data_IF_300825200859
#
_entry.id   IF_300825200859
#
_cell.length_a   1.000
_cell.length_b   1.000
_cell.length_c   1.000
_cell.angle_alpha   90.00
_cell.angle_beta   90.00
_cell.angle_gamma   90.00
#
_symmetry.space_group_name_H-M   'P 1'
#
loop_
_entity.id
_entity.type
_entity.pdbx_description
1 polymer ?
#
# COMPACT_ATOMS: atom_id res chain seq x y z
N UNK A 1 -28.12 -7.70 -33.29
CA UNK A 1 -27.80 -6.29 -33.12
C UNK A 1 -28.39 -5.65 -31.57
N UNK A 2 -29.64 -5.57 -31.57
CA UNK A 2 -30.03 -5.81 -30.36
C UNK A 2 -29.55 -6.34 -28.79
N UNK A 3 -29.53 -7.73 -29.21
CA UNK A 3 -28.68 -8.78 -27.80
C UNK A 3 -27.18 -7.98 -27.46
N UNK A 4 -26.67 -7.72 -28.33
CA UNK A 4 -24.71 -7.15 -28.10
C UNK A 4 -25.17 -5.94 -27.27
N UNK A 5 -26.19 -4.93 -27.78
CA UNK A 5 -26.10 -3.67 -26.77
C UNK A 5 -26.92 -4.12 -24.78
N UNK A 6 -27.87 -4.71 -24.99
CA UNK A 6 -28.18 -5.17 -23.87
C UNK A 6 -27.30 -6.02 -23.01
N UNK A 7 -26.96 -6.58 -23.69
CA UNK A 7 -25.53 -7.67 -22.68
C UNK A 7 -24.27 -6.27 -22.18
N UNK A 8 -24.06 -5.46 -23.46
CA UNK A 8 -23.10 -4.26 -22.76
C UNK A 8 -23.59 -3.30 -22.10
N UNK A 9 -24.72 -3.51 -21.80
CA UNK A 9 -25.61 -2.46 -20.73
C UNK A 9 -25.74 -3.16 -18.97
N UNK A 10 -25.89 -4.28 -19.63
CA UNK A 10 -25.51 -5.31 -18.28
C UNK A 10 -24.78 -5.36 -18.05
N UNK A 11 -23.61 -5.64 -18.44
CA UNK A 11 -22.02 -5.81 -18.14
C UNK A 11 -21.37 -4.53 -17.64
N UNK A 12 -21.93 -3.45 -18.12
CA UNK A 12 -21.48 -2.33 -17.48
C UNK A 12 -22.02 -2.00 -16.17
N UNK A 13 -23.76 -2.31 -16.16
CA UNK A 13 -24.26 -2.00 -14.80
C UNK A 13 -23.42 -3.02 -13.83
N UNK A 14 -23.35 -4.16 -13.63
CA UNK A 14 -22.66 -5.03 -12.85
C UNK A 14 -21.01 -4.46 -12.37
N UNK A 15 -20.23 -3.74 -13.48
CA UNK A 15 -18.90 -2.99 -13.17
C UNK A 15 -19.23 -2.14 -12.06
N UNK A 16 -20.36 -0.78 -12.88
CA UNK A 16 -21.03 0.01 -11.81
C UNK A 16 -20.91 -0.13 -10.32
N UNK A 17 -21.76 -1.58 -10.22
CA UNK A 17 -22.23 -1.76 -8.71
C UNK A 17 -20.92 -2.48 -7.80
N UNK A 18 -20.06 -3.27 -8.89
CA UNK A 18 -18.32 -3.45 -7.85
C UNK A 18 -18.12 -2.81 -7.41
N UNK A 19 -17.95 -1.34 -8.39
CA UNK A 19 -17.00 -0.14 -8.14
C UNK A 19 -17.48 0.18 -6.39
N UNK A 20 -18.81 0.92 -6.61
CA UNK A 20 -19.83 1.21 -5.24
C UNK A 20 -19.48 0.16 -4.12
N UNK A 21 -19.46 -0.90 -4.03
CA UNK A 21 -19.19 -2.18 -3.36
C UNK A 21 -17.56 -2.20 -2.80
N UNK A 22 -17.03 -1.84 -3.99
CA UNK A 22 -15.20 -1.60 -3.63
C UNK A 22 -15.43 -0.31 -2.64
N UNK A 23 -15.62 0.85 -3.05
CA UNK A 23 -15.64 2.26 -2.50
C UNK A 23 -16.39 1.92 -1.29
N UNK A 24 -16.96 1.32 -0.70
CA UNK A 24 -17.97 1.21 0.49
C UNK A 24 -16.86 0.70 0.95
N UNK A 25 -15.97 -0.46 0.71
CA UNK A 25 -15.30 -1.46 1.63
C UNK A 25 -14.28 -0.70 2.14
N UNK A 26 -13.60 0.13 0.99
CA UNK A 26 -12.11 1.22 1.24
C UNK A 26 -12.80 2.23 2.32
N UNK A 27 -13.67 2.15 2.59
CA UNK A 27 -14.28 3.52 3.36
C UNK A 27 -14.80 2.66 4.80
N UNK A 28 -15.19 1.62 4.62
CA UNK A 28 -15.15 1.01 5.76
C UNK A 28 -13.57 1.07 6.62
N UNK A 29 -12.41 0.56 5.65
CA UNK A 29 -10.89 0.13 6.07
C UNK A 29 -10.37 1.58 6.27
N UNK A 30 -10.98 2.57 5.66
CA UNK A 30 -10.88 3.82 6.29
C UNK A 30 -10.95 4.37 7.86
N UNK A 31 -12.19 3.82 7.84
CA UNK A 31 -12.99 4.49 9.18
C UNK A 31 -11.92 3.10 10.29
N UNK A 32 -11.80 2.37 9.89
CA UNK A 32 -11.29 0.99 11.22
C UNK A 32 -9.65 1.77 11.07
N UNK A 33 -9.10 2.60 10.46
CA UNK A 33 -7.48 3.07 10.71
C UNK A 33 -7.76 4.11 10.94
N UNK A 34 -8.86 5.02 10.80
CA UNK A 34 -8.61 6.24 11.47
C UNK A 34 -9.12 6.71 12.95
N UNK A 35 -9.99 5.42 13.51
CA UNK A 35 -10.19 5.45 14.61
C UNK A 35 -9.22 4.91 15.27
N UNK A 36 -8.43 4.80 14.78
CA UNK A 36 -6.62 3.94 15.79
C UNK A 36 -6.19 5.22 15.38
N UNK A 37 -6.29 6.08 15.29
CA UNK A 37 -5.26 7.46 14.23
C UNK A 37 -4.24 7.58 13.54
N UNK A 38 -4.27 6.46 12.73
CA UNK A 38 -3.40 5.69 11.13
C UNK A 38 -3.43 6.64 10.24
N UNK A 39 -2.70 7.59 9.93
CA UNK A 39 -2.71 8.23 8.67
C UNK A 39 -3.58 7.23 7.22
N UNK A 40 -4.79 7.77 7.15
CA UNK A 40 -5.02 6.65 5.77
C UNK A 40 -5.25 7.83 5.14
N UNK A 41 -5.07 7.40 3.62
CA UNK A 41 -5.82 8.39 2.32
C UNK A 41 -6.61 6.93 1.31
N UNK A 42 -8.11 6.96 1.11
CA UNK A 42 -8.41 6.31 -0.06
C UNK A 42 -7.91 7.04 -1.18
N UNK A 43 -7.91 6.08 -2.71
CA UNK A 43 -7.32 7.30 -3.83
C UNK A 43 -8.44 6.43 -5.14
N UNK A 44 -10.09 6.84 -4.85
CA UNK A 44 -10.64 7.10 -5.44
C UNK A 44 -10.78 7.36 -6.80
N UNK A 45 -10.01 7.51 -7.22
CA UNK A 45 -9.92 8.21 -8.94
C UNK A 45 -10.20 7.73 -9.60
N UNK A 46 -11.15 7.66 -10.41
CA UNK A 46 -11.85 6.32 -11.75
C UNK A 46 -10.94 6.94 -13.03
N UNK A 47 -10.17 8.28 -12.99
CA UNK A 47 -9.44 9.00 -14.20
C UNK A 47 -8.26 8.21 -14.44
N UNK A 48 -7.59 7.60 -13.98
CA UNK A 48 -6.40 7.34 -13.41
C UNK A 48 -6.15 5.17 -13.76
N UNK A 49 -5.25 5.29 -14.49
CA UNK A 49 -5.07 3.42 -14.22
C UNK A 49 -4.22 3.17 -13.09
N UNK A 50 -4.96 2.14 -12.64
CA UNK A 50 -4.85 1.69 -11.04
C UNK A 50 -2.62 1.27 -11.12
N UNK A 51 -2.10 0.91 -12.05
CA UNK A 51 -0.51 0.88 -12.20
C UNK A 51 0.29 2.39 -12.17
N UNK A 52 -0.58 3.30 -12.47
CA UNK A 52 -0.17 4.76 -12.40
C UNK A 52 -0.46 5.26 -10.83
N UNK A 53 -1.76 4.58 -10.26
CA UNK A 53 -1.90 5.22 -9.18
C UNK A 53 -0.64 4.70 -8.06
N UNK A 54 -0.29 3.26 -8.46
CA UNK A 54 0.42 2.33 -7.50
C UNK A 54 1.73 3.54 -7.51
N UNK A 55 2.91 3.55 -8.97
CA UNK A 55 3.50 4.37 -8.80
C UNK A 55 3.87 5.67 -8.50
N UNK A 56 2.79 6.34 -8.42
CA UNK A 56 2.42 8.02 -8.20
C UNK A 56 2.43 7.98 -6.38
N UNK A 57 2.03 6.89 -6.00
CA UNK A 57 2.01 6.38 -4.15
C UNK A 57 3.28 5.63 -3.75
N UNK A 58 4.18 5.22 -5.00
CA UNK A 58 5.24 4.81 -4.79
C UNK A 58 6.76 5.70 -4.21
N UNK A 59 6.24 7.04 -5.56
CA UNK A 59 7.40 8.04 -5.91
C UNK A 59 7.19 9.18 -4.68
N UNK A 60 5.90 9.00 -3.92
CA UNK A 60 5.71 10.15 -3.05
C UNK A 60 6.42 9.29 -1.77
N UNK A 61 6.80 8.33 -1.61
CA UNK A 61 7.06 7.13 -0.74
C UNK A 61 6.54 6.89 0.76
N UNK A 62 4.98 6.85 0.06
CA UNK A 62 4.15 5.91 1.45
C UNK A 62 4.36 4.78 1.42
N UNK A 63 4.57 4.39 2.80
CA UNK A 63 5.59 3.53 3.55
C UNK A 63 4.67 2.07 3.19
N UNK A 64 3.38 2.04 3.34
CA UNK A 64 2.38 0.78 3.34
C UNK A 64 1.28 1.18 2.20
N UNK A 65 0.99 0.47 1.55
CA UNK A 65 -0.25 0.52 0.31
C UNK A 65 -1.40 -0.46 0.51
N UNK A 66 -2.71 -0.11 1.02
CA UNK A 66 -3.61 -1.54 0.87
C UNK A 66 -4.43 -1.86 -0.80
N UNK A 67 -3.74 -2.65 -1.11
CA UNK A 67 -4.66 -3.23 -2.15
C UNK A 67 -6.02 -3.98 -1.95
N UNK A 68 -7.45 -3.22 -2.64
CA UNK A 68 -8.56 -3.68 -2.98
C UNK A 68 -8.88 -4.11 -3.92
N UNK A 69 -9.24 -5.99 -4.56
CA UNK A 69 -9.86 -5.81 -5.62
C UNK A 69 -11.62 -6.35 -5.33
N UNK A 70 -11.47 -7.18 -6.09
CA UNK A 70 -13.09 -7.98 -6.19
C UNK A 70 -12.88 -9.31 -5.21
N UNK A 71 -11.15 -9.78 -4.99
CA UNK A 71 -11.00 -11.16 -4.66
C UNK A 71 -11.23 -10.68 -3.16
N UNK A 72 -10.46 -9.49 -2.45
CA UNK A 72 -10.21 -8.99 -1.13
C UNK A 72 -11.95 -8.89 -0.54
N UNK A 73 -12.43 -8.37 -1.67
CA UNK A 73 -14.33 -7.98 -1.29
C UNK A 73 -14.77 -9.30 -0.94
N UNK A 74 -14.64 -10.52 -1.65
CA UNK A 74 -15.41 -12.03 -1.35
C UNK A 74 -14.77 -12.44 -0.35
N UNK A 75 -13.24 -12.18 -0.15
CA UNK A 75 -12.83 -13.25 1.01
C UNK A 75 -12.95 -11.96 2.62
N UNK A 76 -12.93 -11.01 1.95
CA UNK A 76 -12.91 -9.98 3.74
C UNK A 76 -11.46 -10.12 4.24
N UNK A 77 -10.43 -9.56 3.07
CA UNK A 77 -9.25 -9.49 3.70
C UNK A 77 -8.67 -8.37 2.91
N UNK A 78 -6.86 -7.97 2.91
CA UNK A 78 -6.78 -7.06 2.50
C UNK A 78 -5.23 -7.20 2.24
N UNK A 79 -4.69 -6.77 0.94
CA UNK A 79 -3.42 -7.03 0.73
C UNK A 79 -2.70 -5.79 0.82
N UNK A 80 -1.77 -6.08 1.78
CA UNK A 80 -0.61 -4.94 2.74
C UNK A 80 0.75 -5.81 1.81
N UNK A 81 0.83 -3.91 1.00
CA UNK A 81 2.12 -4.07 0.30
C UNK A 81 3.27 -3.00 0.69
N UNK A 82 4.54 -3.37 1.36
CA UNK A 82 5.81 -2.49 2.18
C UNK A 82 6.32 -1.75 0.85
N UNK A 83 6.57 -0.50 0.84
CA UNK A 83 7.46 0.55 0.15
C UNK A 83 8.94 0.06 -0.15
N UNK A 84 9.67 -0.35 1.20
CA UNK A 84 10.85 -0.45 1.44
C UNK A 84 11.45 -1.84 0.90
N UNK A 85 10.77 -2.81 1.07
CA UNK A 85 10.79 -4.09 0.84
C UNK A 85 10.05 -4.53 -0.95
N UNK A 86 9.00 -4.02 -0.79
CA UNK A 86 7.95 -4.79 -1.80
C UNK A 86 7.20 -5.95 -1.34
N UNK A 87 7.50 -5.87 -0.26
CA UNK A 87 6.99 -7.63 0.38
C UNK A 87 5.36 -7.01 0.25
N UNK A 88 4.50 -8.52 -0.07
CA UNK A 88 3.22 -8.68 -0.40
C UNK A 88 2.76 -9.44 1.59
N UNK A 89 1.57 -8.79 1.86
CA UNK A 89 1.36 -9.76 2.52
C UNK A 89 -0.50 -9.76 2.79
N UNK A 90 -1.19 -10.86 3.18
CA UNK A 90 -2.56 -10.57 3.53
C UNK A 90 -3.10 -10.78 4.45
N UNK A 91 -4.03 -9.80 4.86
CA UNK A 91 -4.75 -9.74 5.96
C UNK A 91 -6.14 -9.66 6.41
N UNK A 92 -6.50 -10.44 7.22
CA UNK A 92 -7.88 -10.49 7.91
C UNK A 92 -8.23 -8.99 8.11
N UNK A 93 -9.64 -8.85 8.16
CA UNK A 93 -10.22 -7.54 8.59
C UNK A 93 -10.36 -7.10 9.97
N UNK A 94 -10.68 -8.15 10.96
CA UNK A 94 -10.62 -8.81 12.38
C UNK A 94 -9.60 -8.02 13.03
N UNK A 95 -8.21 -8.07 12.82
CA UNK A 95 -7.32 -6.97 13.26
C UNK A 95 -6.33 -6.29 12.29
N UNK A 96 -6.81 -5.80 11.19
CA UNK A 96 -6.22 -5.20 10.13
C UNK A 96 -5.23 -4.04 11.21
N UNK A 97 -6.35 -2.92 12.16
CA UNK A 97 -5.34 -1.89 12.61
C UNK A 97 -4.43 -2.14 13.30
N UNK A 98 -4.30 -3.62 13.83
CA UNK A 98 -2.98 -3.93 14.64
C UNK A 98 -2.33 -4.80 13.56
N UNK A 99 -2.11 -5.22 12.57
CA UNK A 99 -1.49 -5.75 11.50
C UNK A 99 -0.74 -4.13 10.99
N UNK A 100 -1.62 -3.52 10.76
CA UNK A 100 -1.02 -2.22 10.06
C UNK A 100 0.14 -1.43 11.10
N UNK A 101 -0.11 -1.43 12.16
CA UNK A 101 0.83 -1.04 13.13
C UNK A 101 2.35 -1.38 13.39
N UNK A 102 1.86 -2.86 13.13
CA UNK A 102 3.12 -4.00 13.27
C UNK A 102 4.29 -3.94 12.11
N UNK A 103 2.82 -3.83 10.89
CA UNK A 103 3.89 -3.24 9.49
C UNK A 103 5.03 -2.20 9.76
N UNK A 104 4.10 -1.06 10.01
CA UNK A 104 4.90 0.07 10.10
C UNK A 104 5.82 0.33 11.17
N UNK A 105 5.80 -0.28 12.17
CA UNK A 105 7.04 -0.32 12.68
C UNK A 105 7.79 -1.43 12.66
N UNK A 106 7.62 -2.27 12.01
CA UNK A 106 8.40 -2.98 11.11
C UNK A 106 9.39 -2.36 10.09
N UNK A 107 8.75 -1.34 9.17
CA UNK A 107 9.68 -0.65 8.24
C UNK A 107 10.38 -0.27 9.03
N UNK A 108 9.59 0.90 9.79
CA UNK A 108 10.37 2.03 10.20
C UNK A 108 11.82 1.29 11.32
N UNK A 109 11.85 0.14 11.73
CA UNK A 109 13.25 -0.47 12.12
C UNK A 109 13.86 -1.03 11.28
N UNK A 110 13.50 -1.60 10.30
CA UNK A 110 14.26 -1.79 9.11
C UNK A 110 15.04 -0.66 8.14
N UNK A 111 14.40 0.55 8.34
CA UNK A 111 15.20 1.47 7.79
C UNK A 111 16.48 2.40 8.80
N UNK A 112 15.71 2.04 10.01
CA UNK A 112 16.86 2.53 10.80
C UNK A 112 17.86 1.36 10.63
N UNK A 113 17.50 0.38 10.92
CA UNK A 113 19.36 -0.51 10.83
C UNK A 113 19.50 -0.84 9.69
N UNK A 114 19.26 -0.01 8.67
CA UNK A 114 19.97 -0.26 7.16
C UNK A 114 20.69 1.18 6.89
N UNK A 115 19.93 2.27 7.30
CA UNK A 115 20.85 3.66 7.97
C UNK A 115 21.95 3.43 8.50
N UNK A 116 21.81 2.87 10.01
CA UNK A 116 23.00 2.70 10.99
C UNK A 116 23.86 2.19 10.14
N UNK A 117 23.39 0.98 9.24
CA UNK A 117 24.99 -0.07 8.94
C UNK A 117 25.36 0.72 7.55
N UNK A 118 24.72 1.50 6.83
CA UNK A 118 25.26 2.36 5.92
C UNK A 118 26.44 3.05 6.72
N UNK A 119 25.91 4.50 7.50
CA UNK A 119 26.70 4.85 8.66
C UNK A 119 27.81 4.58 9.06
N UNK A 120 27.92 3.35 9.26
CA UNK A 120 29.17 2.36 9.92
C UNK A 120 30.00 1.77 8.96
N UNK A 121 29.39 1.29 7.92
CA UNK A 121 30.30 0.78 6.68
C UNK A 121 30.75 2.10 6.02
N UNK A 122 30.22 2.93 6.12
CA UNK A 122 30.97 4.63 5.06
C UNK A 122 31.33 5.31 5.97
N UNK A 123 31.83 5.33 7.63
CA UNK A 123 32.83 5.86 8.33
C UNK A 123 34.06 5.29 8.17
N UNK A 124 34.69 5.76 8.09
CA UNK A 124 36.36 5.57 8.52
C UNK A 124 37.26 6.49 9.35
N UNK A 125 37.49 5.55 10.58
CA UNK A 125 38.83 6.11 11.20
C UNK A 125 39.76 6.45 10.60
N UNK A 126 41.01 7.52 10.59
CA UNK A 126 41.69 7.81 9.24
C UNK A 126 43.26 8.55 10.67
N UNK A 127 43.77 7.96 11.21
CA UNK A 127 45.06 7.98 12.03
C UNK A 127 46.49 8.61 11.15
N UNK A 128 46.02 8.84 9.89
CA UNK A 128 47.57 9.18 9.47
C UNK A 128 46.94 9.65 7.69
N UNK A 129 48.15 10.08 7.26
CA UNK A 129 47.67 11.54 5.89
C UNK A 129 47.84 10.65 5.00
N UNK A 130 48.57 9.47 4.66
CA UNK A 130 48.68 8.62 3.52
C UNK A 130 46.91 7.66 2.84
N UNK A 131 46.67 7.47 3.93
CA UNK A 131 45.46 6.74 4.13
C UNK A 131 43.99 7.61 4.15
N UNK A 132 44.21 8.98 4.45
CA UNK A 132 43.36 10.37 4.01
C UNK A 132 43.11 10.54 2.51
N UNK A 133 44.28 10.23 2.02
CA UNK A 133 44.33 10.72 0.01
C UNK A 133 43.87 9.85 -0.58
N UNK A 134 43.84 8.65 -0.37
CA UNK A 134 43.18 7.27 -0.85
C UNK A 134 41.56 7.19 -0.86
#
# INVERSE_FOLDING_TARGET
>A
MRKILDDQKTLQSQIDQLKEQLADFCRGLFNVLDQEKIRVKVDERDDERVGYKINKWELKGVPLRLEVGEQELKTKTVTLVRRDTGKKAVVGLNNLAGQVKIVLDKIQKNLFVQAVESLKNNTYEINDYGRFKK
#
